data_IF_671522292589
#
_entry.id   IF_671522292589
#
_cell.length_a   1.000
_cell.length_b   1.000
_cell.length_c   1.000
_cell.angle_alpha   90.00
_cell.angle_beta   90.00
_cell.angle_gamma   90.00
#
_symmetry.space_group_name_H-M   'P 1'
#
loop_
_entity.id
_entity.type
_entity.pdbx_description
1 polymer ?
#
# COMPACT_ATOMS: atom_id res chain seq x y z
N UNK A 1 -8.99 2.28 -4.12
CA UNK A 1 -9.16 0.45 -3.06
C UNK A 1 -8.11 -0.08 -3.70
N UNK A 2 -7.22 -0.01 -3.21
CA UNK A 2 -5.94 -1.19 -3.48
C UNK A 2 -6.70 -2.63 -3.02
N UNK A 3 -5.85 -3.88 -3.45
CA UNK A 3 -5.85 -5.11 -2.82
C UNK A 3 -5.01 -5.03 -2.02
N UNK A 4 -4.78 -6.08 -1.16
CA UNK A 4 -3.31 -6.44 -0.29
C UNK A 4 -3.06 -7.62 -0.84
N UNK A 5 -1.71 -8.19 -1.17
CA UNK A 5 -1.07 -9.34 -1.48
C UNK A 5 -1.91 -10.28 -0.14
N UNK A 6 -2.41 -11.66 -0.94
CA UNK A 6 -2.92 -12.47 0.44
C UNK A 6 -1.38 -12.93 1.07
N UNK A 7 -0.37 -13.37 0.52
CA UNK A 7 0.73 -13.40 1.03
C UNK A 7 1.33 -12.76 2.09
N UNK A 8 1.13 -11.38 1.92
CA UNK A 8 1.28 -10.70 3.02
C UNK A 8 0.55 -10.27 3.95
N UNK A 9 -0.66 -10.57 4.10
CA UNK A 9 -1.62 -10.24 4.64
C UNK A 9 -1.60 -11.70 5.29
N UNK A 10 -1.41 -13.07 4.80
CA UNK A 10 -0.96 -13.70 6.00
C UNK A 10 0.24 -14.06 7.03
N UNK A 11 1.12 -12.88 6.71
CA UNK A 11 2.38 -12.94 7.63
C UNK A 11 1.90 -12.12 8.42
N UNK A 12 0.87 -10.78 8.79
CA UNK A 12 0.16 -10.05 9.75
C UNK A 12 -0.34 -10.79 10.81
N UNK A 13 -0.14 -11.55 11.98
CA UNK A 13 -0.73 -12.47 12.83
C UNK A 13 -1.18 -11.73 13.93
N UNK A 14 0.12 -11.18 14.84
CA UNK A 14 -0.29 -10.63 16.01
C UNK A 14 -1.05 -9.43 15.72
N UNK A 15 -1.69 -8.82 17.08
CA UNK A 15 -3.51 -8.02 16.66
C UNK A 15 -3.19 -6.37 16.39
N UNK A 16 -1.54 -6.09 16.50
CA UNK A 16 -1.07 -4.91 16.29
C UNK A 16 -0.93 -4.92 14.65
N UNK A 17 -0.48 -5.88 14.02
CA UNK A 17 -0.30 -6.27 12.56
C UNK A 17 -1.52 -6.35 11.80
N UNK A 18 -2.61 -6.60 12.43
CA UNK A 18 -3.85 -7.09 11.88
C UNK A 18 -4.38 -5.71 11.84
N UNK A 19 -4.94 -4.80 13.06
CA UNK A 19 -5.51 -3.35 12.76
C UNK A 19 -4.52 -2.35 12.09
N UNK A 20 -2.96 -2.56 11.89
CA UNK A 20 -2.02 -1.81 11.07
C UNK A 20 -2.29 -2.44 9.37
N UNK A 21 -2.39 -3.83 8.89
CA UNK A 21 -3.37 -4.05 7.75
C UNK A 21 -4.63 -3.74 7.27
N UNK A 22 -5.75 -3.40 8.37
CA UNK A 22 -6.77 -2.94 7.89
C UNK A 22 -6.93 -1.88 7.79
N UNK A 23 -6.01 -0.59 8.18
CA UNK A 23 -5.73 0.53 7.89
C UNK A 23 -5.23 0.88 6.51
N UNK A 24 -4.59 0.35 5.77
CA UNK A 24 -3.81 0.15 4.74
C UNK A 24 -4.32 0.62 3.73
N UNK A 25 -5.61 0.05 3.11
CA UNK A 25 -6.40 0.95 2.31
C UNK A 25 -6.72 2.39 1.82
N UNK A 26 -7.08 2.68 3.59
CA UNK A 26 -7.43 4.21 4.26
C UNK A 26 -6.35 4.78 4.05
N UNK A 27 -4.81 4.33 4.30
CA UNK A 27 -3.66 4.96 4.67
C UNK A 27 -3.10 5.16 3.32
N UNK A 28 -2.86 4.81 2.04
CA UNK A 28 -2.84 4.45 0.85
C UNK A 28 -3.69 5.39 0.00
N UNK A 29 -4.97 5.27 0.49
CA UNK A 29 -6.00 6.48 -0.23
C UNK A 29 -5.65 7.86 -0.19
N UNK A 30 -5.11 7.92 1.26
CA UNK A 30 -4.83 9.17 2.32
C UNK A 30 -3.85 9.94 1.68
N UNK A 31 -2.49 8.88 1.24
CA UNK A 31 -1.33 9.83 0.95
C UNK A 31 -1.52 10.01 -0.46
N UNK A 32 -2.06 8.72 -1.48
CA UNK A 32 -2.38 9.49 -2.59
C UNK A 32 -3.45 10.53 -2.95
N UNK A 33 -4.06 10.78 -2.06
CA UNK A 33 -5.13 12.09 -2.42
C UNK A 33 -4.13 13.30 -1.97
N UNK A 34 -3.44 13.42 -0.73
CA UNK A 34 -2.50 14.20 -0.44
C UNK A 34 -1.21 14.76 -1.17
N UNK A 35 -0.86 13.40 -1.92
CA UNK A 35 0.33 13.99 -3.02
C UNK A 35 0.03 13.96 -4.00
N UNK A 36 -1.18 13.78 -4.86
CA UNK A 36 -1.39 13.95 -6.31
C UNK A 36 -0.99 12.52 -6.90
N UNK A 37 -0.93 11.42 -6.43
CA UNK A 37 -0.75 10.18 -6.83
C UNK A 37 -1.60 9.15 -7.92
N UNK A 38 -1.42 8.81 -8.77
CA UNK A 38 -2.22 7.68 -9.87
C UNK A 38 -1.53 6.34 -9.32
N UNK A 39 -2.75 5.41 -8.88
CA UNK A 39 -2.80 4.25 -8.79
C UNK A 39 -1.97 3.46 -10.30
N UNK A 40 -1.14 3.05 -10.97
CA UNK A 40 -0.33 2.46 -11.61
C UNK A 40 0.49 1.14 -11.75
N UNK A 41 -0.62 -0.02 -11.28
CA UNK A 41 -0.64 -1.01 -11.60
C UNK A 41 -1.10 -2.00 -10.36
N UNK A 42 -0.52 -3.55 -10.03
CA UNK A 42 -0.86 -4.02 -8.82
C UNK A 42 0.17 -3.94 -7.43
N UNK A 43 -0.40 -4.01 -6.31
CA UNK A 43 0.32 -3.86 -5.48
C UNK A 43 1.49 -5.00 -4.86
N UNK A 44 2.46 -4.81 -4.34
CA UNK A 44 3.34 -5.48 -3.87
C UNK A 44 3.51 -5.33 -3.14
N UNK A 45 4.43 -6.32 -2.48
CA UNK A 45 4.99 -6.34 -1.10
C UNK A 45 6.63 -6.50 -0.83
N UNK A 46 7.22 -6.37 -0.09
CA UNK A 46 8.61 -6.46 0.71
C UNK A 46 8.52 -7.33 1.44
N UNK A 47 9.46 -7.69 2.99
CA UNK A 47 9.07 -8.29 4.21
C UNK A 47 7.90 -7.79 4.97
N UNK A 48 8.25 -6.66 5.06
CA UNK A 48 7.49 -5.81 6.23
C UNK A 48 6.46 -4.24 5.67
N UNK A 49 6.40 -4.39 4.49
CA UNK A 49 5.88 -3.07 4.21
C UNK A 49 4.88 -3.50 2.45
N UNK A 50 3.76 -2.51 2.42
CA UNK A 50 3.58 -2.60 1.42
C UNK A 50 4.08 -2.18 0.53
N UNK A 51 4.13 -2.06 -1.21
CA UNK A 51 4.63 -1.09 -1.85
C UNK A 51 3.66 -1.08 -3.06
N UNK A 52 2.66 0.08 -3.37
CA UNK A 52 2.22 0.62 -4.34
C UNK A 52 2.74 1.08 -5.61
N UNK A 53 2.45 0.41 -6.62
CA UNK A 53 3.18 1.71 -8.00
C UNK A 53 2.10 2.58 -8.08
N UNK A 54 2.62 3.84 -8.80
CA UNK A 54 2.08 5.30 -8.59
C UNK A 54 2.75 5.94 -10.18
N UNK A 55 1.85 6.98 -10.53
CA UNK A 55 2.08 8.11 -11.38
C UNK A 55 2.33 9.47 -10.66
N UNK A 56 3.29 10.22 -10.68
CA UNK A 56 3.35 11.37 -10.45
C UNK A 56 3.70 12.48 -11.70
N UNK A 57 2.50 12.83 -12.29
CA UNK A 57 2.74 13.52 -13.53
C UNK A 57 2.59 12.04 -14.77
N UNK A 58 3.72 12.31 -15.25
CA UNK A 58 4.33 11.49 -16.15
C UNK A 58 5.38 10.22 -15.93
N UNK A 59 5.87 10.57 -14.42
CA UNK A 59 6.76 9.87 -13.52
C UNK A 59 6.45 8.81 -13.36
N UNK A 60 7.15 7.80 -13.42
CA UNK A 60 6.34 6.21 -12.25
C UNK A 60 7.79 6.67 -11.02
N UNK A 61 6.91 6.24 -10.02
CA UNK A 61 6.91 5.84 -8.49
C UNK A 61 6.49 5.24 -7.96
N UNK A 62 6.72 4.95 -6.65
CA UNK A 62 6.09 3.79 -5.78
C UNK A 62 5.72 4.68 -4.32
N UNK A 63 5.03 4.00 -3.65
CA UNK A 63 4.19 4.65 -1.91
C UNK A 63 4.64 3.40 -1.51
N UNK A 64 5.66 3.49 -0.21
CA UNK A 64 5.89 2.50 0.13
C UNK A 64 5.18 2.79 1.89
N UNK A 65 4.57 2.00 2.42
CA UNK A 65 3.78 2.09 3.54
C UNK A 65 4.45 0.74 4.38
N UNK A 66 4.52 0.91 5.79
CA UNK A 66 5.98 0.00 6.74
C UNK A 66 5.67 -0.13 7.77
#
# INVERSE_FOLDING_TARGET
MIAVPADFAARLRNPEQRRWLDSLPELVERYMRRWGLRLDGDTMHGYSGLVVPVRVGDRAAVLKVS
#
